data_IF_354690274649
#
_entry.id   IF_354690274649
#
_cell.length_a   1.000
_cell.length_b   1.000
_cell.length_c   1.000
_cell.angle_alpha   90.00
_cell.angle_beta   90.00
_cell.angle_gamma   90.00
#
_symmetry.space_group_name_H-M   'P 1'
#
loop_
_entity.id
_entity.type
_entity.pdbx_description
1 polymer ?
#
# COMPACT_ATOMS: atom_id res chain seq x y z
N UNK A 1 35.18 35.54 -12.64
CA UNK A 1 33.67 35.42 -11.54
C UNK A 1 32.99 34.77 -12.63
N UNK A 2 32.74 33.41 -11.64
CA UNK A 2 31.97 32.34 -11.93
C UNK A 2 30.62 32.43 -11.62
N UNK A 3 29.93 32.12 -12.72
CA UNK A 3 28.27 32.12 -12.93
C UNK A 3 27.61 31.02 -11.87
N UNK A 4 26.67 31.13 -10.58
CA UNK A 4 26.36 30.18 -9.93
C UNK A 4 24.70 29.30 -10.48
N UNK A 5 24.65 27.93 -10.11
CA UNK A 5 23.90 26.83 -10.91
C UNK A 5 22.42 27.43 -10.39
N UNK A 6 21.47 27.69 -11.06
CA UNK A 6 20.24 27.45 -10.31
C UNK A 6 19.78 26.31 -9.83
N UNK A 7 19.46 26.38 -7.62
CA UNK A 7 19.28 25.31 -7.48
C UNK A 7 17.80 25.03 -7.40
N UNK A 8 17.05 24.50 -8.54
CA UNK A 8 15.71 23.87 -8.58
C UNK A 8 15.04 22.93 -7.18
N UNK A 9 14.55 23.24 -6.05
CA UNK A 9 13.96 22.63 -5.14
C UNK A 9 13.61 23.06 -3.51
N UNK A 10 14.48 23.98 -3.42
CA UNK A 10 14.14 25.07 -1.92
C UNK A 10 13.01 26.15 -2.24
N UNK A 11 12.39 26.25 -0.51
CA UNK A 11 11.41 27.64 -0.50
C UNK A 11 12.94 29.00 -0.74
N UNK A 12 12.49 30.29 -0.29
CA UNK A 12 13.90 30.92 -0.64
C UNK A 12 14.16 31.52 0.57
N UNK A 13 13.61 30.89 1.68
CA UNK A 13 14.30 30.42 2.89
C UNK A 13 14.76 29.26 3.56
N UNK A 14 15.57 28.59 2.33
CA UNK A 14 16.18 26.88 2.67
C UNK A 14 15.48 26.46 3.01
N UNK A 15 14.02 25.94 3.28
CA UNK A 15 13.59 25.11 3.67
C UNK A 15 12.95 23.93 2.74
N UNK A 16 13.24 22.57 2.83
CA UNK A 16 13.05 21.27 1.75
C UNK A 16 11.44 21.38 1.49
N UNK A 17 10.72 21.77 -0.28
CA UNK A 17 9.68 21.55 -0.18
C UNK A 17 9.17 19.99 -0.07
N UNK A 18 8.10 19.64 0.80
CA UNK A 18 7.56 18.23 1.00
C UNK A 18 6.55 18.29 0.08
N UNK A 19 6.95 17.73 -1.04
CA UNK A 19 6.14 17.05 -2.40
C UNK A 19 5.19 15.99 -1.94
N UNK A 20 3.75 16.57 -1.60
CA UNK A 20 2.63 16.06 -1.17
C UNK A 20 2.53 14.82 -2.17
N UNK A 21 2.29 14.10 -2.09
CA UNK A 21 1.81 12.57 -2.59
C UNK A 21 0.59 12.97 -2.76
N UNK A 22 0.44 13.45 -4.27
CA UNK A 22 -1.62 13.57 -4.64
C UNK A 22 -2.35 12.51 -3.94
N UNK A 23 -3.34 12.38 -3.71
CA UNK A 23 -4.03 11.38 -2.87
C UNK A 23 -5.10 10.86 -4.06
N UNK A 24 -5.39 9.95 -4.19
CA UNK A 24 -6.27 9.49 -5.56
C UNK A 24 -7.59 9.35 -5.14
N UNK A 25 -8.06 10.41 -5.74
CA UNK A 25 -10.14 10.38 -5.95
C UNK A 25 -10.08 9.53 -6.52
N UNK A 26 -11.23 9.21 -4.99
CA UNK A 26 -12.08 7.67 -5.61
C UNK A 26 -13.11 8.65 -6.47
N UNK A 27 -13.34 8.45 -7.87
CA UNK A 27 -14.75 8.94 -8.11
C UNK A 27 -15.53 8.04 -8.49
N UNK A 28 -17.02 8.38 -8.09
CA UNK A 28 -17.96 7.23 -8.20
C UNK A 28 -18.06 7.09 -9.42
N UNK A 29 -17.79 5.34 -10.25
CA UNK A 29 -18.49 4.93 -11.31
C UNK A 29 -19.00 5.54 -11.91
N UNK A 30 -20.38 6.22 -11.51
CA UNK A 30 -21.57 6.72 -12.10
C UNK A 30 -21.47 8.56 -12.21
N UNK A 31 -20.63 8.93 -11.71
CA UNK A 31 -20.38 10.08 -11.51
C UNK A 31 -20.34 10.70 -12.97
N UNK A 32 -21.06 12.05 -13.56
CA UNK A 32 -20.93 12.78 -14.92
C UNK A 32 -19.77 13.52 -15.29
N UNK A 33 -19.26 13.87 -14.11
CA UNK A 33 -17.48 14.80 -13.85
C UNK A 33 -16.44 13.99 -14.67
N UNK A 34 -15.91 14.15 -16.20
CA UNK A 34 -15.07 13.40 -16.68
C UNK A 34 -13.86 13.60 -16.11
N UNK A 35 -13.81 15.27 -15.96
CA UNK A 35 -12.49 15.76 -15.61
C UNK A 35 -11.81 15.31 -14.47
N UNK A 36 -12.56 14.73 -13.31
CA UNK A 36 -11.74 14.23 -12.11
C UNK A 36 -11.65 12.50 -12.76
N UNK A 37 -12.19 11.78 -13.44
CA UNK A 37 -11.40 10.19 -14.18
C UNK A 37 -10.36 10.31 -15.07
N UNK A 38 -9.66 11.90 -14.77
CA UNK A 38 -8.51 11.73 -15.49
C UNK A 38 -7.40 11.19 -14.75
N UNK A 39 -6.62 10.54 -15.41
CA UNK A 39 -5.40 9.53 -14.59
C UNK A 39 -4.56 10.35 -13.79
N UNK A 40 -4.47 9.94 -12.23
CA UNK A 40 -4.04 10.46 -11.30
C UNK A 40 -2.57 10.21 -11.43
N UNK A 41 -1.68 11.30 -11.59
CA UNK A 41 -0.15 11.00 -12.16
C UNK A 41 0.32 11.12 -10.46
N UNK A 42 1.23 10.02 -10.49
CA UNK A 42 1.97 9.68 -9.07
C UNK A 42 3.51 9.13 -9.74
N UNK A 43 3.92 8.77 -8.57
CA UNK A 43 5.62 8.39 -8.81
C UNK A 43 5.11 6.65 -8.24
N UNK A 44 6.21 5.71 -8.88
CA UNK A 44 6.12 4.84 -8.43
C UNK A 44 6.90 4.84 -6.92
N UNK A 45 6.50 3.85 -6.10
CA UNK A 45 7.68 3.70 -4.73
C UNK A 45 9.09 2.86 -5.21
N UNK A 46 8.70 1.99 -5.88
CA UNK A 46 9.52 1.02 -6.03
C UNK A 46 10.84 1.81 -7.06
N UNK A 47 10.85 2.50 -8.14
CA UNK A 47 11.34 3.26 -8.46
C UNK A 47 11.62 4.36 -8.91
N UNK A 48 10.68 5.07 -8.32
CA UNK A 48 10.83 6.63 -8.40
C UNK A 48 10.46 7.50 -9.49
N UNK A 49 9.49 6.27 -10.84
CA UNK A 49 9.02 6.66 -12.24
C UNK A 49 8.21 6.84 -12.09
N UNK A 50 7.69 7.97 -13.31
CA UNK A 50 6.26 8.58 -12.73
C UNK A 50 4.95 7.48 -13.55
N UNK A 51 4.06 7.06 -12.98
CA UNK A 51 2.87 6.59 -13.25
C UNK A 51 1.92 7.26 -13.25
N UNK A 52 0.65 6.94 -13.95
CA UNK A 52 -0.24 7.27 -13.87
C UNK A 52 -1.74 6.31 -13.33
N UNK A 53 -2.85 6.88 -12.59
CA UNK A 53 -3.28 5.83 -11.88
C UNK A 53 -5.46 5.57 -12.61
N UNK A 54 -5.40 4.95 -13.22
CA UNK A 54 -6.77 4.74 -13.21
C UNK A 54 -7.98 4.07 -12.43
N UNK A 55 -8.70 3.95 -12.42
CA UNK A 55 -9.77 2.90 -12.36
C UNK A 55 -10.18 2.05 -12.95
N UNK A 56 -10.05 0.76 -12.61
CA UNK A 56 -10.96 -0.28 -13.61
C UNK A 56 -12.09 -0.39 -13.62
N UNK A 57 -12.55 -1.27 -14.68
CA UNK A 57 -14.28 -1.80 -14.59
C UNK A 57 -14.57 -2.50 -13.09
N UNK A 58 -13.64 -3.33 -12.53
CA UNK A 58 -14.04 -3.85 -11.02
C UNK A 58 -13.67 -3.07 -9.66
N UNK A 59 -13.50 -1.70 -10.36
CA UNK A 59 -13.34 -0.57 -9.35
C UNK A 59 -12.06 -0.67 -8.69
N UNK A 60 -10.62 -1.38 -9.10
CA UNK A 60 -9.83 -1.57 -8.86
C UNK A 60 -8.80 -0.90 -9.00
N UNK A 61 -8.06 0.53 -8.62
CA UNK A 61 -7.40 1.28 -9.55
C UNK A 61 -6.19 0.18 -10.11
N UNK A 62 -4.97 1.13 -11.25
CA UNK A 62 -4.53 0.35 -12.21
C UNK A 62 -3.37 1.16 -12.54
N UNK A 63 -1.73 0.95 -11.80
CA UNK A 63 -1.18 2.25 -11.97
C UNK A 63 -0.58 1.99 -13.85
N UNK A 64 -0.46 2.77 -14.51
CA UNK A 64 -0.15 2.51 -16.29
C UNK A 64 0.61 3.03 -16.19
N UNK A 65 1.73 3.02 -17.14
CA UNK A 65 2.72 3.76 -17.44
C UNK A 65 2.47 5.13 -18.60
N UNK A 66 2.61 6.47 -18.12
CA UNK A 66 1.87 7.40 -18.88
C UNK A 66 1.99 7.43 -20.56
N UNK A 67 2.98 6.77 -21.34
CA UNK A 67 2.92 7.15 -22.34
C UNK A 67 2.32 5.77 -23.28
N UNK A 68 1.86 6.34 -24.05
CA UNK A 68 1.22 5.38 -25.05
C UNK A 68 1.95 4.60 -25.75
N UNK A 69 1.43 3.19 -26.11
CA UNK A 69 2.64 2.33 -27.04
C UNK A 69 2.25 2.29 -28.10
N UNK A 70 2.28 1.65 -29.58
CA UNK A 70 1.85 0.43 -30.42
C UNK A 70 1.31 -0.34 -29.90
N UNK A 71 0.31 -0.79 -30.00
CA UNK A 71 -0.38 -2.12 -29.90
C UNK A 71 0.23 -3.33 -30.50
N UNK A 72 1.35 -3.12 -31.78
CA UNK A 72 1.57 -4.00 -32.75
C UNK A 72 3.24 -4.26 -32.03
N UNK A 73 3.26 -3.37 -30.77
CA UNK A 73 4.78 -3.82 -30.08
C UNK A 73 4.73 -4.10 -28.74
N UNK A 74 3.55 -4.39 -28.32
CA UNK A 74 3.19 -4.81 -26.99
C UNK A 74 2.47 -6.18 -26.98
N UNK A 75 2.62 -7.38 -26.17
CA UNK A 75 1.89 -8.60 -25.69
C UNK A 75 0.18 -8.05 -25.89
N UNK A 76 -0.81 -9.19 -25.77
CA UNK A 76 -1.86 -8.47 -25.85
C UNK A 76 -2.36 -8.48 -24.22
N UNK A 77 -1.53 -8.88 -23.32
CA UNK A 77 -2.06 -9.84 -21.81
C UNK A 77 -1.28 -8.18 -21.25
N UNK A 78 -0.70 -8.28 -22.04
CA UNK A 78 -0.12 -6.25 -21.13
C UNK A 78 -0.45 -5.07 -21.95
N UNK A 79 -1.81 -5.49 -22.62
CA UNK A 79 -2.47 -3.99 -23.69
C UNK A 79 -3.45 -3.38 -22.42
N UNK A 80 -3.75 -2.05 -22.58
CA UNK A 80 -4.55 -1.48 -21.64
C UNK A 80 -4.81 -0.47 -22.50
N UNK A 81 -6.34 -0.38 -22.40
CA UNK A 81 -6.99 0.71 -23.27
C UNK A 81 -8.08 1.69 -22.16
N UNK A 82 -8.43 2.88 -22.50
CA UNK A 82 -8.86 4.17 -21.53
C UNK A 82 -9.63 4.36 -22.40
N UNK A 83 -11.55 4.28 -21.60
CA UNK A 83 -12.22 4.25 -22.25
C UNK A 83 -13.20 5.81 -21.05
N UNK A 84 -13.48 6.79 -21.10
CA UNK A 84 -14.08 7.50 -20.14
C UNK A 84 -13.52 8.13 -19.24
N UNK A 85 -11.96 7.68 -19.22
CA UNK A 85 -11.01 7.65 -17.55
C UNK A 85 -11.22 6.32 -16.81
N UNK A 86 -11.76 5.39 -17.83
CA UNK A 86 -11.97 4.04 -17.06
C UNK A 86 -10.74 3.14 -17.89
N UNK A 87 -9.69 2.49 -17.32
CA UNK A 87 -8.51 1.65 -17.77
C UNK A 87 -9.65 0.19 -18.34
N UNK A 88 -9.65 -0.28 -19.17
CA UNK A 88 -9.56 -1.78 -19.51
C UNK A 88 -8.79 -2.75 -19.72
N UNK A 89 -8.57 -3.92 -19.39
CA UNK A 89 -7.65 -4.69 -19.79
C UNK A 89 -8.10 -4.61 -21.80
N UNK A 90 -7.30 -5.42 -22.41
CA UNK A 90 -6.60 -5.60 -23.96
C UNK A 90 -6.77 -4.48 -24.68
N UNK A 91 -7.24 -4.65 -26.27
CA UNK A 91 -7.42 -3.37 -27.16
C UNK A 91 -8.67 -3.71 -27.70
N UNK A 92 -8.77 -2.61 -27.30
CA UNK A 92 -10.54 -1.70 -28.02
C UNK A 92 -10.22 -1.82 -29.77
N UNK A 93 -9.26 -2.10 -30.56
CA UNK A 93 -9.02 -2.36 -31.53
C UNK A 93 -8.14 -0.38 -31.90
N UNK A 94 -7.61 -0.02 -30.61
CA UNK A 94 -7.14 1.06 -31.15
C UNK A 94 -5.65 0.79 -31.98
N UNK A 95 -4.96 1.31 -32.60
CA UNK A 95 -3.43 0.93 -32.71
C UNK A 95 -2.77 1.68 -31.53
N UNK A 96 -3.30 2.17 -30.41
CA UNK A 96 -2.40 3.07 -29.03
C UNK A 96 -3.05 1.85 -28.16
N UNK A 97 -1.84 1.90 -27.20
CA UNK A 97 -2.20 0.99 -26.10
C UNK A 97 -1.66 1.57 -24.79
N UNK A 98 -1.47 1.30 -23.31
CA UNK A 98 -1.41 1.67 -21.95
C UNK A 98 -0.25 0.38 -21.91
N UNK A 99 0.67 0.40 -20.90
CA UNK A 99 1.29 -0.77 -20.28
C UNK A 99 1.24 -0.44 -18.69
N UNK A 100 0.67 -1.55 -17.94
CA UNK A 100 1.27 -1.45 -16.87
C UNK A 100 1.83 -1.72 -16.09
N UNK A 101 2.43 -0.71 -15.25
CA UNK A 101 3.53 -0.05 -14.47
C UNK A 101 4.22 -1.53 -14.10
N UNK A 102 3.86 -2.22 -13.14
CA UNK A 102 4.22 -3.66 -12.53
C UNK A 102 4.90 -4.10 -13.68
N UNK A 103 4.58 -4.48 -14.55
CA UNK A 103 5.54 -5.29 -16.15
C UNK A 103 6.92 -4.14 -16.32
N UNK A 104 6.88 -2.97 -16.68
CA UNK A 104 8.10 -1.91 -16.70
C UNK A 104 8.70 -1.66 -15.92
N UNK A 105 8.14 -1.89 -14.47
CA UNK A 105 8.78 -1.50 -13.44
C UNK A 105 10.62 -1.93 -13.37
N UNK A 106 11.44 -1.68 -13.13
CA UNK A 106 13.04 -2.02 -12.85
C UNK A 106 12.77 -2.74 -11.39
N UNK A 107 12.55 -2.19 -10.46
CA UNK A 107 12.26 -2.86 -9.24
C UNK A 107 11.17 -3.88 -8.99
N UNK A 108 10.95 -4.39 -9.97
CA UNK A 108 9.72 -5.78 -10.22
C UNK A 108 10.43 -6.40 -10.93
N UNK A 109 10.55 -7.74 -10.29
CA UNK A 109 11.03 -9.12 -11.86
C UNK A 109 9.71 -9.29 -12.53
N UNK A 110 10.13 -9.47 -13.63
CA UNK A 110 8.51 -9.80 -14.73
C UNK A 110 8.65 -11.39 -14.16
N UNK A 111 7.69 -12.09 -14.08
CA UNK A 111 7.48 -13.29 -14.36
C UNK A 111 7.41 -14.00 -15.14
N UNK A 112 7.39 -13.05 -16.67
CA UNK A 112 7.01 -14.00 -18.23
C UNK A 112 8.13 -13.06 -18.87
N UNK A 113 8.93 -13.59 -20.11
CA UNK A 113 9.79 -12.73 -21.06
C UNK A 113 8.91 -11.82 -21.69
N UNK A 114 9.94 -10.93 -21.62
CA UNK A 114 9.15 -9.48 -22.19
C UNK A 114 9.64 -9.51 -23.43
N UNK A 115 8.67 -8.69 -24.82
CA UNK A 115 9.31 -8.77 -25.86
C UNK A 115 10.76 -7.45 -26.16
N UNK A 116 11.42 -7.55 -26.38
CA UNK A 116 12.48 -6.73 -26.73
C UNK A 116 11.86 -5.28 -26.54
N UNK A 117 11.11 -4.33 -27.37
CA UNK A 117 10.14 -3.47 -27.18
C UNK A 117 10.18 -3.01 -25.36
N UNK A 118 9.76 -4.33 -24.88
CA UNK A 118 9.17 -3.90 -23.48
C UNK A 118 10.50 -3.95 -22.17
N UNK A 119 11.19 -4.42 -22.93
CA UNK A 119 12.71 -4.52 -22.43
C UNK A 119 13.37 -3.24 -22.73
N UNK A 120 13.83 -2.96 -23.54
CA UNK A 120 13.95 -1.36 -24.19
C UNK A 120 13.81 -0.50 -22.98
N UNK A 121 12.34 -0.26 -23.59
CA UNK A 121 11.55 1.13 -22.20
C UNK A 121 12.10 0.16 -20.82
N UNK A 122 12.00 -0.51 -19.98
CA UNK A 122 12.11 -1.12 -18.97
C UNK A 122 13.68 -0.49 -18.62
N UNK A 123 14.80 -1.17 -19.45
CA UNK A 123 16.30 -0.43 -19.61
C UNK A 123 16.20 1.03 -19.40
N UNK A 124 15.82 1.71 -19.73
CA UNK A 124 15.42 3.34 -19.97
C UNK A 124 14.65 3.72 -18.65
N UNK A 125 13.77 3.33 -18.18
CA UNK A 125 13.02 3.46 -17.13
C UNK A 125 14.28 2.67 -15.91
N UNK A 126 15.19 2.03 -16.23
CA UNK A 126 16.24 1.61 -14.72
C UNK A 126 17.43 2.30 -14.41
N UNK A 127 17.71 3.12 -15.84
CA UNK A 127 18.69 4.24 -16.39
C UNK A 127 18.13 5.35 -15.71
N UNK A 128 16.82 5.75 -15.44
CA UNK A 128 16.11 7.15 -15.01
C UNK A 128 16.30 6.92 -13.52
N UNK A 129 15.34 5.29 -12.65
CA UNK A 129 15.98 4.93 -11.85
C UNK A 129 17.12 5.36 -10.98
N UNK A 130 18.22 5.35 -11.68
CA UNK A 130 19.71 5.43 -11.21
C UNK A 130 19.93 6.85 -11.04
N UNK A 131 19.66 7.09 -11.91
CA UNK A 131 19.63 9.04 -12.13
C UNK A 131 18.87 9.94 -10.91
N UNK A 132 18.32 9.49 -10.65
CA UNK A 132 17.15 9.19 -9.73
C UNK A 132 17.63 9.36 -8.48
N UNK A 133 18.06 8.08 -7.97
CA UNK A 133 18.92 7.65 -6.96
C UNK A 133 19.84 8.82 -6.57
N UNK A 134 20.95 8.63 -7.46
CA UNK A 134 22.28 9.50 -7.67
C UNK A 134 22.19 11.38 -7.36
N UNK A 135 21.02 11.64 -7.82
CA UNK A 135 20.66 13.13 -7.53
C UNK A 135 19.68 13.03 -6.07
N UNK A 136 19.42 12.10 -5.63
CA UNK A 136 18.93 11.99 -3.94
C UNK A 136 17.67 12.32 -4.12
N UNK A 137 17.06 12.27 -5.67
CA UNK A 137 15.48 13.20 -5.48
C UNK A 137 14.91 11.30 -5.40
N UNK A 138 15.19 10.54 -5.28
CA UNK A 138 14.39 9.17 -5.20
C UNK A 138 15.08 8.24 -4.08
N UNK A 139 14.86 8.21 -3.10
CA UNK A 139 15.71 6.87 -2.08
C UNK A 139 14.91 5.70 -2.11
N UNK A 140 15.24 4.29 -2.61
CA UNK A 140 14.74 3.15 -2.36
C UNK A 140 14.20 2.79 -1.26
N UNK A 141 13.03 2.40 -1.39
CA UNK A 141 12.43 1.49 -0.56
C UNK A 141 13.27 0.19 -0.45
N UNK A 142 14.41 0.09 0.16
CA UNK A 142 15.16 -1.16 0.32
C UNK A 142 14.68 -2.02 0.60
N UNK A 143 13.55 -3.31 -0.42
CA UNK A 143 13.02 -4.71 0.13
C UNK A 143 13.91 -4.71 1.52
N UNK A 144 13.01 -5.31 2.69
CA UNK A 144 14.50 -5.70 3.68
C UNK A 144 14.64 -6.93 3.14
N UNK A 145 15.74 -7.21 3.33
CA UNK A 145 16.01 -8.84 2.85
C UNK A 145 15.63 -9.41 4.06
N UNK A 146 15.13 -10.53 3.98
CA UNK A 146 14.97 -11.53 4.78
C UNK A 146 16.10 -11.47 6.25
N UNK A 147 15.41 -10.76 7.59
CA UNK A 147 16.41 -10.44 8.12
C UNK A 147 16.63 -11.91 8.82
N UNK A 148 17.86 -12.46 8.90
CA UNK A 148 18.63 -13.33 9.67
C UNK A 148 17.72 -13.62 10.93
N UNK A 149 17.05 -14.73 11.18
CA UNK A 149 16.23 -15.39 12.05
C UNK A 149 16.96 -15.53 14.00
N UNK A 150 17.64 -13.95 14.08
CA UNK A 150 17.85 -14.57 15.61
C UNK A 150 17.23 -13.00 15.78
N UNK A 151 16.46 -13.33 17.11
CA UNK A 151 15.77 -11.93 17.60
C UNK A 151 14.39 -12.01 17.84
N UNK A 152 13.63 -12.70 18.56
CA UNK A 152 12.25 -12.74 19.24
C UNK A 152 11.51 -11.81 18.76
N UNK A 153 10.90 -11.10 17.62
CA UNK A 153 10.42 -10.36 16.90
C UNK A 153 9.27 -10.14 16.96
N UNK A 154 8.10 -9.28 17.22
CA UNK A 154 6.97 -9.20 16.88
C UNK A 154 6.50 -9.04 15.66
N UNK A 155 5.88 -9.76 14.53
CA UNK A 155 5.26 -9.72 13.44
C UNK A 155 5.32 -8.12 12.36
N UNK A 156 6.26 -8.12 11.36
CA UNK A 156 6.33 -6.50 11.16
C UNK A 156 5.11 -5.92 10.68
N UNK A 157 4.18 -6.81 10.16
CA UNK A 157 3.03 -6.70 9.42
C UNK A 157 1.94 -8.04 9.99
N UNK A 158 1.36 -7.21 11.13
CA UNK A 158 -0.02 -8.88 11.49
C UNK A 158 -0.97 -8.61 11.25
N UNK A 159 -1.30 -10.08 11.06
CA UNK A 159 -2.80 -10.35 10.85
C UNK A 159 -3.68 -10.13 11.74
N UNK A 160 -4.59 -9.14 11.62
CA UNK A 160 -5.45 -9.12 12.97
C UNK A 160 -7.02 -9.58 12.35
N UNK A 161 -7.97 -9.91 13.15
CA UNK A 161 -9.24 -10.45 12.96
C UNK A 161 -10.34 -9.20 13.39
N UNK A 162 -11.01 -8.78 12.67
CA UNK A 162 -11.88 -7.54 13.06
C UNK A 162 -13.66 -8.03 12.34
N UNK A 163 -14.44 -7.68 13.63
CA UNK A 163 -15.70 -7.97 12.47
C UNK A 163 -15.71 -9.28 12.60
N UNK A 164 -15.02 -10.47 12.33
CA UNK A 164 -14.88 -11.77 11.69
C UNK A 164 -14.25 -11.78 10.24
N UNK A 165 -13.70 -10.67 9.77
CA UNK A 165 -12.54 -11.10 8.26
C UNK A 165 -11.42 -10.70 9.25
N UNK A 166 -10.45 -11.10 8.07
CA UNK A 166 -8.99 -10.61 8.65
C UNK A 166 -8.23 -9.69 7.67
N UNK A 167 -7.51 -8.85 7.91
CA UNK A 167 -6.76 -7.70 7.75
C UNK A 167 -5.65 -8.14 8.02
N UNK A 168 -4.57 -7.44 6.80
CA UNK A 168 -3.25 -7.55 6.93
C UNK A 168 -3.15 -5.63 7.76
N UNK A 169 -2.15 -6.04 8.48
CA UNK A 169 -1.79 -4.25 8.99
C UNK A 169 -0.88 -3.96 8.37
N UNK A 170 -0.92 -2.29 8.46
CA UNK A 170 0.64 -1.78 7.92
C UNK A 170 1.90 -1.23 8.26
N UNK A 171 1.91 -1.75 9.44
CA UNK A 171 2.96 -1.46 10.59
C UNK A 171 2.69 -2.88 11.79
N UNK A 172 3.36 -3.01 12.96
CA UNK A 172 3.75 -3.81 13.72
C UNK A 172 2.23 -3.34 14.60
N UNK A 173 1.76 -3.59 15.66
CA UNK A 173 0.38 -3.57 16.28
C UNK A 173 0.53 -1.87 17.04
N UNK A 174 1.37 -1.83 17.75
CA UNK A 174 2.03 -0.82 18.51
C UNK A 174 2.50 0.20 17.69
N UNK A 175 2.58 0.84 16.58
CA UNK A 175 3.16 1.60 15.47
C UNK A 175 2.02 1.98 14.27
N UNK A 176 0.54 1.32 14.87
CA UNK A 176 -0.36 1.73 13.58
C UNK A 176 -1.28 2.57 14.61
N UNK A 177 -0.92 3.82 14.03
CA UNK A 177 -1.37 5.68 14.32
C UNK A 177 -2.77 5.55 13.82
N UNK A 178 -3.56 6.27 14.97
CA UNK A 178 -4.80 6.90 14.72
C UNK A 178 -4.76 8.03 13.39
N UNK A 179 -5.91 7.61 12.54
CA UNK A 179 -6.19 8.08 11.22
C UNK A 179 -7.17 9.62 11.69
N UNK A 180 -7.60 9.53 12.32
CA UNK A 180 -8.47 10.96 12.80
C UNK A 180 -7.74 12.43 13.46
N UNK A 181 -8.62 13.09 12.57
CA UNK A 181 -7.87 14.44 12.33
C UNK A 181 -7.82 14.83 14.00
N UNK A 182 -7.09 15.78 14.80
CA UNK A 182 -7.08 16.52 15.82
C UNK A 182 -7.45 17.77 16.08
N UNK A 183 -8.37 18.52 16.50
CA UNK A 183 -8.42 19.59 16.50
C UNK A 183 -7.68 21.11 16.03
N UNK A 184 -6.04 20.70 16.14
CA UNK A 184 -5.14 21.31 15.05
C UNK A 184 -5.09 20.90 13.49
N UNK A 185 -5.84 20.30 13.26
CA UNK A 185 -5.99 19.50 12.04
C UNK A 185 -4.75 18.91 11.55
N UNK A 186 -4.30 18.24 12.53
CA UNK A 186 -3.16 17.36 11.91
C UNK A 186 -3.66 16.10 12.59
N UNK A 187 -2.99 15.18 12.12
CA UNK A 187 -3.54 13.16 12.15
C UNK A 187 -2.98 12.89 13.94
N UNK A 188 -3.60 12.39 14.21
CA UNK A 188 -3.87 11.97 15.82
C UNK A 188 -2.25 11.05 15.99
N UNK A 189 -1.54 11.40 16.36
CA UNK A 189 -0.22 10.34 16.46
C UNK A 189 -0.74 9.39 17.56
N UNK A 190 -1.68 9.45 18.54
CA UNK A 190 -1.80 8.10 19.36
C UNK A 190 -2.10 6.93 18.79
N UNK A 191 -1.39 5.75 19.26
CA UNK A 191 -1.88 4.53 18.95
C UNK A 191 -3.08 4.32 18.61
N UNK A 192 -3.81 3.06 18.12
CA UNK A 192 -4.50 2.62 18.11
C UNK A 192 -5.09 1.50 18.41
N UNK A 193 -4.09 0.75 19.37
CA UNK A 193 -3.85 0.00 20.23
C UNK A 193 -3.67 1.01 21.32
N UNK A 194 -4.21 0.75 22.52
CA UNK A 194 -4.22 0.64 23.70
C UNK A 194 -2.99 0.52 24.66
N UNK A 195 -2.05 1.35 25.09
CA UNK A 195 -0.88 0.83 25.64
C UNK A 195 -1.12 0.56 27.01
N UNK A 196 -1.91 0.83 27.67
CA UNK A 196 -2.54 0.33 28.73
C UNK A 196 -3.32 -0.37 29.11
N UNK A 197 -3.81 -0.62 28.00
CA UNK A 197 -4.77 -2.60 27.93
C UNK A 197 -4.85 -3.12 26.70
N UNK A 198 -4.22 -3.83 26.32
CA UNK A 198 -4.09 -4.51 24.88
C UNK A 198 -5.28 -5.27 24.68
N UNK A 199 -6.13 -4.65 23.70
CA UNK A 199 -7.74 -4.99 23.50
C UNK A 199 -7.68 -6.64 22.71
N UNK A 200 -6.89 -7.19 22.62
CA UNK A 200 -7.16 -8.23 21.22
C UNK A 200 -5.93 -9.21 22.34
N UNK A 201 -5.98 -10.73 21.74
CA UNK A 201 -5.74 -12.02 21.87
C UNK A 201 -4.76 -12.43 20.69
N UNK A 202 -3.54 -12.58 20.89
CA UNK A 202 -2.67 -13.76 20.02
C UNK A 202 -3.79 -15.12 19.89
N UNK A 203 -4.17 -15.56 18.60
CA UNK A 203 -4.25 -17.03 18.38
C UNK A 203 -3.93 -17.84 17.10
N UNK A 204 -3.47 -18.64 17.33
CA UNK A 204 -3.33 -19.51 16.13
C UNK A 204 -4.71 -19.88 15.64
N UNK A 205 -4.78 -19.32 14.62
CA UNK A 205 -5.97 -19.90 13.42
C UNK A 205 -6.06 -20.50 12.08
N UNK A 206 -6.57 -21.29 11.32
CA UNK A 206 -6.23 -21.59 10.42
C UNK A 206 -6.26 -20.03 8.93
N UNK A 207 -5.31 -20.70 8.87
CA UNK A 207 -4.67 -19.41 7.18
C UNK A 207 -5.46 -19.77 6.41
N UNK A 208 -6.45 -20.85 6.05
CA UNK A 208 -7.49 -21.25 4.89
C UNK A 208 -8.25 -20.41 4.70
N UNK A 209 -8.84 -20.40 3.84
CA UNK A 209 -10.15 -19.31 3.58
C UNK A 209 -11.33 -20.07 4.20
N UNK A 210 -12.17 -18.92 4.71
CA UNK A 210 -13.20 -19.22 5.14
C UNK A 210 -14.52 -18.95 4.08
N UNK A 211 -14.17 -19.04 3.02
CA UNK A 211 -15.13 -19.47 1.65
C UNK A 211 -14.21 -19.58 0.59
N UNK A 212 -14.32 -20.89 -0.27
CA UNK A 212 -14.67 -21.29 -1.18
C UNK A 212 -13.73 -20.95 -2.31
N UNK A 213 -12.17 -21.20 -1.97
CA UNK A 213 -11.26 -20.89 -2.10
C UNK A 213 -10.55 -23.07 -2.25
N UNK A 214 -9.36 -23.28 -2.88
CA UNK A 214 -8.46 -24.21 -2.72
C UNK A 214 -8.16 -24.60 -1.56
N UNK A 215 -7.98 -25.94 -1.34
CA UNK A 215 -7.86 -26.36 0.53
C UNK A 215 -6.37 -26.03 0.25
N UNK A 216 -5.96 -25.20 0.92
CA UNK A 216 -4.17 -24.78 1.37
C UNK A 216 -4.28 -25.64 2.27
N UNK A 217 -2.65 -26.42 2.61
CA UNK A 217 -2.22 -26.94 3.95
C UNK A 217 -2.66 -26.51 5.02
N UNK A 218 -3.53 -27.10 5.89
CA UNK A 218 -4.07 -26.64 7.55
C UNK A 218 -2.93 -25.67 8.13
N UNK A 219 -2.69 -24.92 7.62
CA UNK A 219 -1.45 -23.87 8.06
C UNK A 219 -2.03 -23.34 9.67
N UNK A 220 -1.78 -23.30 10.58
CA UNK A 220 -1.85 -22.11 11.16
C UNK A 220 -0.97 -21.00 11.37
N UNK A 221 -1.76 -19.59 11.55
CA UNK A 221 -0.97 -18.58 11.39
C UNK A 221 -1.37 -17.81 12.66
N UNK A 222 -0.63 -16.99 13.12
CA UNK A 222 -0.72 -15.97 14.20
C UNK A 222 -1.49 -14.60 13.65
N UNK A 223 -2.86 -14.86 14.40
CA UNK A 223 -3.67 -13.93 14.57
C UNK A 223 -4.04 -13.16 15.40
N UNK A 224 -4.04 -11.74 15.62
CA UNK A 224 -4.47 -10.77 16.50
C UNK A 224 -6.32 -10.50 16.38
N UNK A 225 -6.58 -11.72 17.33
CA UNK A 225 -8.04 -12.24 17.32
C UNK A 225 -9.45 -10.67 18.58
N UNK A 226 -10.05 -9.62 17.66
CA UNK A 226 -10.73 -8.99 18.51
C UNK A 226 -12.34 -9.52 18.48
N UNK A 227 -12.15 -10.32 18.15
CA UNK A 227 -13.58 -10.93 17.62
C UNK A 227 -14.53 -10.66 18.97
N UNK A 228 -13.91 -11.64 20.60
CA UNK A 228 -14.25 -11.24 21.82
C UNK A 228 -14.34 -9.12 22.10
N UNK A 229 -13.94 -9.12 21.50
CA UNK A 229 -14.48 -7.47 21.56
C UNK A 229 -15.74 -6.85 21.61
N UNK A 230 -16.59 -5.51 22.17
CA UNK A 230 -17.64 -5.04 22.32
C UNK A 230 -17.82 -4.32 20.44
N UNK A 231 -19.00 -4.48 19.63
CA UNK A 231 -18.91 -4.40 18.01
C UNK A 231 -18.26 -2.68 18.08
N UNK A 232 -19.08 -2.03 19.07
CA UNK A 232 -17.99 -0.20 18.78
C UNK A 232 -16.71 -0.60 18.73
N UNK A 233 -16.18 -1.54 19.54
CA UNK A 233 -14.61 -1.48 19.79
C UNK A 233 -13.73 -2.02 18.41
N UNK A 234 -14.66 -3.30 17.87
CA UNK A 234 -14.21 -3.45 16.57
C UNK A 234 -14.29 -2.88 15.74
N UNK A 235 -15.45 -1.91 14.99
CA UNK A 235 -15.80 -0.60 14.43
C UNK A 235 -14.51 0.51 14.73
N UNK A 236 -14.13 0.94 15.80
CA UNK A 236 -13.37 1.45 15.99
C UNK A 236 -11.70 1.44 15.84
N UNK A 237 -11.30 0.01 15.67
CA UNK A 237 -10.53 -1.30 14.99
C UNK A 237 -10.34 -0.75 13.77
N UNK A 238 -11.44 -1.19 13.63
CA UNK A 238 -11.67 -0.91 11.75
C UNK A 238 -11.70 -0.08 10.77
N UNK A 239 -12.19 1.53 11.45
CA UNK A 239 -11.94 2.61 11.21
C UNK A 239 -10.28 3.55 11.95
N UNK A 240 -9.45 2.28 12.37
CA UNK A 240 -8.72 3.02 12.73
C UNK A 240 -7.92 4.01 13.86
N UNK A 241 -8.96 4.15 14.08
CA UNK A 241 -9.44 5.10 15.39
C UNK A 241 -8.43 4.83 16.66
N UNK A 242 -8.27 5.44 17.62
CA UNK A 242 -7.43 5.61 19.01
C UNK A 242 -8.70 5.10 20.36
N UNK A 243 -8.60 5.30 21.26
CA UNK A 243 -9.68 5.21 21.98
C UNK A 243 -10.09 6.44 22.69
N UNK A 244 -9.20 7.83 22.73
CA UNK A 244 -9.67 9.45 22.46
C UNK A 244 -10.52 9.49 21.25
N UNK A 245 -10.19 9.08 20.50
CA UNK A 245 -11.32 9.41 19.31
C UNK A 245 -12.30 7.80 19.04
N UNK A 246 -12.40 7.44 19.87
CA UNK A 246 -14.02 6.19 19.41
C UNK A 246 -14.86 6.69 19.47
N UNK A 247 -15.50 9.06 19.91
CA UNK A 247 -16.47 8.70 20.36
C UNK A 247 -17.47 9.15 19.13
N UNK A 248 -18.73 9.36 19.15
CA UNK A 248 -19.95 9.04 18.48
C UNK A 248 -20.12 10.33 17.37
N UNK A 249 -19.49 11.87 17.67
CA UNK A 249 -19.53 12.19 17.50
C UNK A 249 -18.29 12.26 16.18
N UNK A 250 -18.28 11.55 14.63
CA UNK A 250 -17.27 11.41 13.58
C UNK A 250 -16.52 12.74 13.24
N UNK A 251 -15.34 12.28 13.92
CA UNK A 251 -14.42 12.96 13.66
C UNK A 251 -13.43 12.91 12.33
N UNK A 252 -13.41 13.46 11.53
CA UNK A 252 -12.55 13.58 10.36
C UNK A 252 -11.81 12.73 10.15
N UNK A 253 -11.37 12.14 9.42
CA UNK A 253 -10.53 10.84 9.25
C UNK A 253 -9.24 11.99 8.22
N UNK A 254 -8.09 12.33 8.62
CA UNK A 254 -7.21 12.83 7.79
C UNK A 254 -6.14 11.52 7.36
N UNK A 255 -6.21 9.71 7.53
CA UNK A 255 -5.89 9.89 6.84
C UNK A 255 -6.79 8.32 6.08
N UNK A 256 -6.89 7.83 5.27
CA UNK A 256 -7.12 5.95 4.79
C UNK A 256 -6.53 4.93 6.10
N UNK A 257 -7.25 3.87 6.50
CA UNK A 257 -7.54 2.90 7.52
C UNK A 257 -6.42 2.26 6.57
N UNK A 258 -5.38 1.90 7.15
CA UNK A 258 -3.92 1.26 6.50
C UNK A 258 -4.34 -0.68 6.26
N UNK A 259 -5.62 -1.01 6.55
CA UNK A 259 -5.98 -1.82 6.26
C UNK A 259 -5.72 -3.11 5.23
N UNK A 260 -5.38 -4.12 5.06
CA UNK A 260 -5.71 -4.60 3.62
C UNK A 260 -6.36 -5.96 4.04
N UNK A 261 -7.13 -6.20 3.02
CA UNK A 261 -7.84 -7.70 3.42
C UNK A 261 -6.83 -8.53 3.11
N UNK A 262 -6.76 -9.32 3.72
CA UNK A 262 -6.27 -10.74 4.37
C UNK A 262 -6.42 -11.89 3.03
N UNK A 263 -5.53 -12.25 1.70
CA UNK A 263 -5.33 -13.00 1.33
C UNK A 263 -3.98 -13.86 1.55
N UNK A 264 -4.71 -15.11 1.47
CA UNK A 264 -3.42 -15.88 2.02
C UNK A 264 -2.54 -16.60 0.66
N UNK A 265 -3.05 -16.58 -0.21
CA UNK A 265 -2.44 -16.84 -1.52
C UNK A 265 -1.28 -15.60 -1.73
N UNK A 266 -1.55 -14.34 -1.53
CA UNK A 266 -1.23 -13.17 -1.83
C UNK A 266 -0.30 -12.82 -0.45
N UNK A 267 -0.42 -13.11 0.31
CA UNK A 267 -0.02 -12.44 1.98
C UNK A 267 0.77 -13.88 2.36
N UNK A 268 1.07 -14.93 2.07
CA UNK A 268 2.05 -15.99 2.49
C UNK A 268 3.26 -15.51 3.19
N UNK A 269 3.97 -14.23 2.81
CA UNK A 269 4.99 -14.08 3.53
C UNK A 269 4.56 -13.14 4.97
N UNK A 270 3.20 -13.35 5.21
CA UNK A 270 2.98 -12.63 6.65
C UNK A 270 2.27 -13.71 7.25
N UNK A 271 2.62 -14.81 6.64
CA UNK A 271 1.94 -16.21 7.87
C UNK A 271 2.71 -16.51 8.62
N UNK A 272 2.74 -16.11 10.40
CA UNK A 272 3.39 -16.72 11.03
C UNK A 272 2.97 -17.61 11.70
N UNK A 273 3.38 -18.91 11.69
CA UNK A 273 3.64 -20.14 12.44
C UNK A 273 3.36 -19.89 13.81
N UNK A 274 3.69 -18.91 14.63
CA UNK A 274 4.20 -18.66 15.88
C UNK A 274 3.38 -17.89 16.21
N UNK A 275 3.10 -17.99 17.90
CA UNK A 275 2.39 -16.81 18.48
C UNK A 275 3.70 -16.05 18.76
N UNK A 276 3.65 -14.60 18.90
CA UNK A 276 4.40 -13.29 19.20
C UNK A 276 4.63 -13.93 20.72
N UNK A 277 5.69 -14.24 21.15
CA UNK A 277 5.63 -14.34 22.50
C UNK A 277 4.92 -13.02 23.73
N UNK A 278 4.09 -13.28 24.64
CA UNK A 278 4.14 -11.62 25.12
C UNK A 278 5.71 -11.40 25.26
N UNK A 279 6.28 -10.09 25.26
CA UNK A 279 7.08 -8.97 26.54
C UNK A 279 6.97 -10.22 27.61
N UNK A 280 8.13 -10.93 28.08
CA UNK A 280 8.41 -11.07 29.09
C UNK A 280 7.93 -10.12 30.60
N UNK A 281 6.71 -10.09 31.38
CA UNK A 281 6.05 -9.75 32.06
C UNK A 281 7.19 -9.27 33.09
N UNK A 282 8.17 -8.56 33.48
CA UNK A 282 9.13 -7.92 34.47
C UNK A 282 7.89 -8.62 35.90
N UNK A 283 7.88 -9.42 36.41
CA UNK A 283 7.80 -9.94 37.71
C UNK A 283 8.71 -9.65 38.80
N UNK A 284 8.09 -8.03 39.17
CA UNK A 284 8.65 -7.74 40.44
C UNK A 284 7.43 -7.83 41.06
N UNK A 285 7.16 -8.66 42.46
CA UNK A 285 8.50 -9.24 43.42
C UNK A 285 8.73 -7.63 44.21
N UNK A 286 7.99 -7.09 44.93
CA UNK A 286 7.86 -6.97 46.03
C UNK A 286 7.36 -6.50 46.71
#
# INVERSE_FOLDING_TARGET
>A
MCPNPATGDCHWDGSPRHRRHPRPLRVDATSPSRLLRAGQSGRCRRCGNRIDIYQRTDQRPIALHPAEVATEQVPDSCRWHLAGGIAHPHGDGSAWCRIPHTVLCPGNTPTARLGRRLEEVRRQLALRTRRLIDTRTFTPTTPAGDPPATGVSSPARPVVQILLSRYLADSPLENIRCVAQTRQRLRCTHPVLDPTSPAGTWKLLPSGPQRGQLALPDTLMAVYDLSHLPYPEQARWRTQHCPAHAAPRGVADLALAGWQVFDPLLHTAHIYTRLPHPPASHSRDR
#
